data_IF_972354711690
#
_entry.id   IF_972354711690
#
_cell.length_a   1.000
_cell.length_b   1.000
_cell.length_c   1.000
_cell.angle_alpha   90.00
_cell.angle_beta   90.00
_cell.angle_gamma   90.00
#
_symmetry.space_group_name_H-M   'P 1'
#
loop_
_entity.id
_entity.type
_entity.pdbx_description
1 polymer ?
#
# COMPACT_ATOMS: atom_id res chain seq x y z
N UNK A 1 -47.33 36.02 107.56
CA UNK A 1 -47.28 35.19 107.20
C UNK A 1 -47.92 33.75 106.08
N UNK A 2 -47.32 33.96 104.90
CA UNK A 2 -47.26 33.03 104.11
C UNK A 2 -46.61 32.91 103.10
N UNK A 3 -45.64 32.45 102.81
CA UNK A 3 -44.79 31.92 101.74
C UNK A 3 -45.41 30.98 100.42
N UNK A 4 -45.50 31.57 99.52
CA UNK A 4 -45.66 30.85 98.20
C UNK A 4 -44.46 29.61 97.67
N UNK A 5 -44.75 28.54 97.69
CA UNK A 5 -43.90 27.07 97.68
C UNK A 5 -43.63 27.34 95.72
N UNK A 6 -43.48 27.93 95.21
CA UNK A 6 -43.40 28.03 93.96
C UNK A 6 -42.35 28.33 93.01
N UNK A 7 -40.63 28.24 93.47
CA UNK A 7 -39.54 28.21 92.51
C UNK A 7 -38.72 26.83 92.70
N UNK A 8 -38.99 25.67 93.49
CA UNK A 8 -38.18 24.54 93.13
C UNK A 8 -38.98 23.63 92.06
N UNK A 9 -39.81 23.67 91.57
CA UNK A 9 -40.92 22.65 90.38
C UNK A 9 -40.08 23.41 89.55
N UNK A 10 -39.74 24.24 89.04
CA UNK A 10 -39.03 25.28 87.82
C UNK A 10 -38.39 24.71 87.42
N UNK A 11 -37.11 24.82 88.95
CA UNK A 11 -35.35 24.91 88.41
C UNK A 11 -35.21 22.82 87.94
N UNK A 12 -35.85 21.99 88.84
CA UNK A 12 -35.81 20.26 88.02
C UNK A 12 -36.01 20.12 86.84
N UNK A 13 -36.76 20.71 86.19
CA UNK A 13 -37.27 20.55 84.86
C UNK A 13 -36.20 21.26 83.92
N UNK A 14 -35.50 22.39 84.31
CA UNK A 14 -34.55 23.02 83.67
C UNK A 14 -33.67 22.22 83.22
N UNK A 15 -32.83 21.80 84.99
CA UNK A 15 -31.52 21.04 85.10
C UNK A 15 -32.38 19.33 84.27
N UNK A 16 -33.10 18.85 84.19
CA UNK A 16 -33.73 17.99 83.47
C UNK A 16 -33.26 17.78 82.28
N UNK A 17 -33.61 19.01 81.01
CA UNK A 17 -33.88 19.05 79.93
C UNK A 17 -32.48 19.39 79.72
N UNK A 18 -31.21 20.25 80.41
CA UNK A 18 -29.74 20.13 80.34
C UNK A 18 -29.15 18.90 80.41
N UNK A 19 -29.68 18.14 81.28
CA UNK A 19 -28.85 16.42 81.21
C UNK A 19 -28.81 15.85 79.81
N UNK A 20 -30.29 15.98 79.69
CA UNK A 20 -30.73 15.28 78.11
C UNK A 20 -29.97 15.70 76.95
N UNK A 21 -30.04 17.13 77.17
CA UNK A 21 -29.36 17.79 75.93
C UNK A 21 -27.75 17.43 76.36
N UNK A 22 -26.94 17.75 77.23
CA UNK A 22 -25.82 17.19 77.73
C UNK A 22 -25.36 16.00 77.39
N UNK A 23 -26.13 15.28 77.85
CA UNK A 23 -26.07 13.09 77.50
C UNK A 23 -25.97 13.16 75.75
N UNK A 24 -27.23 13.96 75.08
CA UNK A 24 -26.89 13.67 73.75
C UNK A 24 -25.94 14.28 72.83
N UNK A 25 -25.23 15.18 73.25
CA UNK A 25 -24.18 16.20 72.99
C UNK A 25 -22.87 15.11 73.14
N UNK A 26 -23.33 14.31 74.49
CA UNK A 26 -22.08 13.65 74.74
C UNK A 26 -22.37 11.83 73.91
N UNK A 27 -23.65 11.38 73.81
CA UNK A 27 -23.69 10.92 72.85
C UNK A 27 -22.87 10.46 71.23
N UNK A 28 -23.18 11.79 70.72
CA UNK A 28 -23.09 12.11 69.05
C UNK A 28 -21.59 12.18 69.26
N UNK A 29 -20.86 12.52 70.26
CA UNK A 29 -19.20 12.87 70.44
C UNK A 29 -18.76 11.40 70.14
N UNK A 30 -19.62 10.16 71.04
CA UNK A 30 -18.32 9.04 71.28
C UNK A 30 -19.19 8.63 70.17
N UNK A 31 -20.75 8.79 69.39
CA UNK A 31 -20.67 8.14 68.10
C UNK A 31 -19.78 8.65 67.16
N UNK A 32 -19.43 10.04 66.96
CA UNK A 32 -18.53 10.25 65.69
C UNK A 32 -16.91 9.98 66.45
N UNK A 33 -16.77 9.84 67.50
CA UNK A 33 -15.24 8.64 67.95
C UNK A 33 -15.18 7.64 67.33
N UNK A 34 -16.20 6.86 67.83
CA UNK A 34 -16.14 6.00 67.37
C UNK A 34 -16.27 5.47 65.89
N UNK A 35 -17.31 6.19 64.91
CA UNK A 35 -17.15 6.42 63.56
C UNK A 35 -16.09 6.70 62.69
N UNK A 36 -15.20 7.79 63.53
CA UNK A 36 -13.80 7.89 62.95
C UNK A 36 -12.66 6.89 63.06
N UNK A 37 -12.76 6.28 64.50
CA UNK A 37 -12.24 4.95 64.78
C UNK A 37 -12.28 3.90 64.08
N UNK A 38 -13.52 3.66 63.84
CA UNK A 38 -13.72 2.32 62.92
C UNK A 38 -13.32 2.54 61.53
N UNK A 39 -13.33 3.77 60.76
CA UNK A 39 -12.40 4.30 59.36
C UNK A 39 -11.05 4.53 59.71
N UNK A 40 -10.78 4.97 60.31
CA UNK A 40 -9.63 4.73 60.39
C UNK A 40 -8.82 3.42 60.46
N UNK A 41 -9.51 2.50 61.60
CA UNK A 41 -9.19 0.58 61.41
C UNK A 41 -9.59 0.36 60.09
N UNK A 42 -10.55 0.48 59.20
CA UNK A 42 -10.96 0.33 58.23
C UNK A 42 -9.83 0.76 57.24
N UNK A 43 -8.77 1.50 56.84
CA UNK A 43 -8.07 1.82 55.83
C UNK A 43 -7.21 0.82 55.71
N UNK A 44 -6.85 0.49 54.89
CA UNK A 44 -5.92 -0.74 54.44
C UNK A 44 -5.56 0.21 53.74
N UNK A 45 -3.93 -0.34 54.21
CA UNK A 45 -2.53 0.64 53.76
C UNK A 45 -2.58 0.21 52.24
N UNK A 46 -2.29 1.18 51.99
CA UNK A 46 -2.54 1.85 50.21
C UNK A 46 -1.40 0.26 49.61
N UNK A 47 -1.89 -0.09 48.51
CA UNK A 47 -1.03 -1.57 48.14
C UNK A 47 0.30 -0.95 47.84
N UNK A 48 1.32 -1.00 48.41
CA UNK A 48 2.87 -0.31 47.72
C UNK A 48 2.63 -0.72 46.11
N UNK A 49 2.29 -0.65 45.17
CA UNK A 49 3.14 -0.91 43.92
C UNK A 49 4.09 -1.33 43.75
N UNK A 50 4.17 -2.36 43.63
CA UNK A 50 5.64 -3.41 43.53
C UNK A 50 5.94 -2.67 41.90
N UNK A 51 6.51 -2.08 42.28
CA UNK A 51 7.48 -1.63 40.75
C UNK A 51 8.00 -2.76 40.42
N UNK A 52 7.34 -3.33 39.39
CA UNK A 52 8.20 -4.62 38.51
C UNK A 52 9.30 -4.48 37.72
N UNK A 53 10.73 -4.06 38.75
CA UNK A 53 11.70 -3.47 37.83
C UNK A 53 11.94 -4.42 36.50
N UNK A 54 11.51 -3.70 35.53
CA UNK A 54 11.43 -4.65 34.42
C UNK A 54 13.16 -4.58 33.80
N UNK A 55 13.37 -5.81 33.88
CA UNK A 55 14.84 -6.08 33.66
C UNK A 55 15.18 -5.68 32.05
N UNK A 56 16.17 -4.87 32.37
CA UNK A 56 16.29 -4.80 30.87
C UNK A 56 16.80 -5.75 29.97
N UNK A 57 16.36 -5.54 28.96
CA UNK A 57 16.13 -7.06 27.54
C UNK A 57 17.55 -6.76 27.64
N UNK A 58 18.12 -8.10 27.90
CA UNK A 58 19.64 -8.95 27.51
C UNK A 58 19.84 -8.82 26.37
N UNK A 59 20.73 -7.41 25.68
CA UNK A 59 20.92 -7.58 24.30
C UNK A 59 21.70 -9.02 23.58
N UNK A 60 20.91 -9.46 23.01
CA UNK A 60 21.43 -10.68 22.08
C UNK A 60 22.69 -10.64 21.62
N UNK A 61 23.86 -10.67 22.36
CA UNK A 61 24.87 -10.49 22.06
C UNK A 61 24.99 -11.90 20.38
N UNK A 62 24.61 -10.79 19.44
CA UNK A 62 24.73 -11.76 18.09
C UNK A 62 26.09 -12.05 17.99
N UNK A 63 26.48 -13.46 17.55
CA UNK A 63 27.55 -13.75 17.33
C UNK A 63 27.88 -12.58 16.23
N UNK A 64 29.45 -11.81 15.94
CA UNK A 64 29.59 -11.24 14.52
C UNK A 64 29.69 -12.34 13.55
N UNK A 65 28.53 -12.39 12.80
CA UNK A 65 28.68 -12.88 11.46
C UNK A 65 29.68 -12.20 10.73
N UNK A 66 30.92 -13.09 10.59
CA UNK A 66 31.65 -12.51 9.62
C UNK A 66 30.35 -12.81 8.22
N UNK A 67 30.29 -11.76 7.36
CA UNK A 67 29.38 -12.04 6.57
C UNK A 67 30.49 -12.11 5.28
N UNK A 68 30.55 -13.03 4.53
CA UNK A 68 30.97 -13.96 3.28
C UNK A 68 31.56 -12.84 2.39
N UNK A 69 32.79 -12.58 2.01
CA UNK A 69 33.26 -11.49 1.34
C UNK A 69 32.52 -12.11 -0.23
N UNK A 70 31.87 -11.83 -0.89
CA UNK A 70 31.14 -12.41 -2.10
C UNK A 70 31.49 -10.98 -2.73
N UNK A 71 32.62 -11.23 -3.57
CA UNK A 71 33.30 -10.33 -4.58
C UNK A 71 32.05 -10.38 -5.78
N UNK A 72 31.10 -9.81 -6.43
CA UNK A 72 30.32 -9.30 -7.38
C UNK A 72 31.56 -9.03 -8.80
N UNK A 73 31.20 -9.24 -9.49
CA UNK A 73 31.74 -8.67 -10.77
C UNK A 73 30.40 -8.03 -12.11
N UNK A 74 31.12 -6.85 -12.62
CA UNK A 74 29.76 -6.41 -13.27
C UNK A 74 30.37 -6.80 -14.83
N UNK A 75 29.06 -7.76 -15.17
CA UNK A 75 29.53 -8.30 -16.55
C UNK A 75 28.69 -7.85 -17.66
N UNK A 76 27.72 -6.59 -17.54
CA UNK A 76 26.60 -6.07 -18.13
C UNK A 76 27.32 -5.49 -19.40
N UNK A 77 28.32 -5.30 -19.92
CA UNK A 77 29.14 -5.13 -21.23
C UNK A 77 29.50 -6.09 -21.66
N UNK A 78 30.04 -6.95 -21.28
CA UNK A 78 30.42 -7.90 -21.67
C UNK A 78 28.99 -9.12 -22.12
N UNK A 79 28.12 -9.24 -21.22
CA UNK A 79 26.63 -10.08 -21.25
C UNK A 79 25.72 -9.06 -22.63
N UNK A 80 26.61 -8.50 -23.19
CA UNK A 80 25.49 -7.38 -24.45
C UNK A 80 24.50 -6.31 -24.16
N UNK A 81 24.65 -6.37 -22.70
CA UNK A 81 22.89 -5.82 -22.31
C UNK A 81 23.65 -4.21 -22.18
N UNK A 82 22.50 -3.18 -22.97
CA UNK A 82 22.98 -1.77 -23.09
C UNK A 82 21.56 -1.05 -22.41
N UNK A 83 20.76 -1.11 -22.01
CA UNK A 83 18.91 -1.55 -21.66
C UNK A 83 19.51 0.14 -20.50
N UNK A 84 19.03 1.23 -21.18
CA UNK A 84 18.86 2.99 -20.21
C UNK A 84 17.67 2.65 -20.18
N UNK A 85 16.65 2.94 -18.08
CA UNK A 85 15.46 3.33 -18.22
C UNK A 85 15.00 4.63 -18.45
N UNK A 86 13.89 5.00 -19.01
CA UNK A 86 13.99 6.48 -19.36
C UNK A 86 12.22 6.61 -18.29
N UNK A 87 12.50 7.13 -17.32
CA UNK A 87 11.42 7.89 -16.30
C UNK A 87 10.71 8.87 -16.65
N UNK A 88 10.83 9.41 -18.03
CA UNK A 88 9.63 10.34 -18.03
C UNK A 88 10.45 11.63 -17.81
N UNK A 89 11.10 11.81 -16.94
CA UNK A 89 11.54 12.95 -16.36
C UNK A 89 11.75 14.57 -16.92
N UNK A 90 10.84 15.35 -17.32
CA UNK A 90 11.44 16.57 -17.36
C UNK A 90 11.09 17.70 -17.12
N UNK A 91 11.05 17.88 -15.73
CA UNK A 91 11.59 18.93 -14.36
C UNK A 91 9.95 19.09 -14.08
N UNK A 92 8.82 18.54 -14.32
CA UNK A 92 7.66 18.73 -13.52
C UNK A 92 7.30 17.95 -12.23
N UNK A 93 8.49 17.08 -12.13
CA UNK A 93 8.29 16.45 -10.70
C UNK A 93 6.95 15.64 -9.91
N UNK A 94 6.89 14.94 -11.39
CA UNK A 94 5.49 14.27 -11.52
C UNK A 94 5.77 13.08 -11.20
N UNK A 95 4.82 12.30 -9.61
CA UNK A 95 5.06 10.94 -9.12
C UNK A 95 5.48 10.13 -9.77
N UNK A 96 4.88 9.43 -10.77
CA UNK A 96 5.44 8.49 -11.82
C UNK A 96 6.82 8.42 -12.08
N UNK A 97 7.31 9.67 -11.87
CA UNK A 97 9.19 9.57 -12.59
C UNK A 97 9.88 8.81 -11.22
N UNK A 98 9.02 9.35 -10.10
CA UNK A 98 9.70 8.41 -8.87
C UNK A 98 10.18 6.84 -9.14
N UNK A 99 9.10 6.46 -9.83
CA UNK A 99 9.08 4.85 -9.56
C UNK A 99 10.45 4.13 -10.98
N UNK A 100 10.77 2.48 -10.99
CA UNK A 100 11.11 2.28 -11.87
C UNK A 100 10.34 1.04 -12.41
N UNK A 101 11.15 0.95 -14.09
CA UNK A 101 10.40 -0.32 -13.99
C UNK A 101 10.74 -1.38 -13.62
N UNK A 102 10.13 -2.83 -13.72
CA UNK A 102 10.30 -3.86 -13.21
C UNK A 102 11.20 -4.82 -14.41
N UNK A 103 11.64 -5.59 -14.15
CA UNK A 103 12.22 -6.77 -15.17
C UNK A 103 11.54 -8.33 -14.86
N UNK A 104 11.61 -9.30 -16.08
CA UNK A 104 11.60 -10.49 -16.16
C UNK A 104 12.79 -11.32 -16.45
N UNK A 105 12.87 -12.68 -16.46
CA UNK A 105 13.10 -13.92 -16.81
C UNK A 105 12.19 -14.63 -17.52
N UNK A 106 12.51 -15.15 -19.00
CA UNK A 106 11.45 -15.91 -19.23
C UNK A 106 12.10 -16.52 -20.65
N UNK A 107 11.57 -17.81 -21.13
CA UNK A 107 12.43 -18.22 -22.22
C UNK A 107 11.08 -18.35 -23.12
N UNK A 108 11.13 -16.74 -23.99
CA UNK A 108 10.14 -16.63 -24.89
C UNK A 108 10.14 -17.15 -26.00
N UNK A 109 11.15 -18.32 -26.60
CA UNK A 109 11.54 -18.58 -27.91
C UNK A 109 11.11 -20.41 -27.56
N UNK A 110 10.60 -20.91 -26.38
CA UNK A 110 11.65 -21.72 -26.23
C UNK A 110 12.75 -23.17 -26.79
N UNK A 111 13.78 -22.30 -26.42
CA UNK A 111 15.47 -23.37 -26.79
C UNK A 111 15.40 -23.15 -25.26
N UNK A 112 15.12 -23.35 -24.31
CA UNK A 112 15.43 -23.90 -22.87
C UNK A 112 16.39 -22.66 -22.09
N UNK A 113 16.30 -21.63 -22.77
CA UNK A 113 17.87 -20.32 -22.04
C UNK A 113 16.59 -18.99 -21.29
N UNK A 114 17.32 -18.86 -20.29
CA UNK A 114 15.85 -17.69 -20.01
C UNK A 114 17.06 -16.42 -20.35
N UNK A 115 15.67 -15.85 -21.59
CA UNK A 115 15.71 -14.30 -21.78
C UNK A 115 15.44 -13.14 -20.66
N UNK A 116 15.62 -12.21 -21.19
CA UNK A 116 15.37 -10.71 -20.43
C UNK A 116 14.53 -9.89 -20.96
N UNK A 117 13.75 -9.51 -19.94
CA UNK A 117 12.58 -8.31 -20.18
C UNK A 117 12.98 -7.23 -19.50
N UNK A 118 12.96 -6.36 -19.87
CA UNK A 118 13.15 -5.08 -18.99
C UNK A 118 11.77 -4.06 -19.47
N UNK A 119 11.41 -3.76 -17.90
CA UNK A 119 10.23 -3.09 -18.20
C UNK A 119 10.71 -1.85 -18.44
N UNK A 120 9.74 -0.94 -19.21
CA UNK A 120 10.86 0.73 -19.40
C UNK A 120 9.49 1.78 -19.40
N UNK A 121 9.79 2.75 -19.03
CA UNK A 121 8.75 3.85 -19.03
C UNK A 121 8.66 4.20 -20.09
N UNK A 122 7.91 5.44 -20.19
CA UNK A 122 8.03 6.48 -21.29
C UNK A 122 8.21 8.41 -21.36
N UNK A 123 8.68 8.83 -22.29
CA UNK A 123 8.51 10.02 -22.31
C UNK A 123 6.99 10.42 -22.15
N UNK A 124 6.54 11.29 -21.37
CA UNK A 124 5.50 12.07 -21.83
C UNK A 124 4.90 12.60 -22.78
N UNK A 125 3.82 12.38 -23.68
CA UNK A 125 3.28 12.61 -25.06
C UNK A 125 3.48 14.33 -24.96
N UNK A 126 3.45 14.92 -23.93
CA UNK A 126 3.54 16.64 -24.09
C UNK A 126 5.26 16.83 -23.76
N UNK A 127 5.93 15.89 -24.10
CA UNK A 127 7.52 16.46 -23.88
C UNK A 127 7.97 16.57 -25.35
N UNK A 128 8.44 17.77 -25.34
CA UNK A 128 8.85 18.24 -26.79
C UNK A 128 10.51 18.04 -27.42
N UNK A 129 10.94 17.31 -26.02
CA UNK A 129 12.87 16.94 -26.63
C UNK A 129 12.61 16.02 -27.83
N UNK A 130 14.05 16.62 -28.85
CA UNK A 130 14.13 15.60 -29.83
C UNK A 130 14.63 14.39 -29.70
N UNK A 131 13.60 13.04 -29.62
CA UNK A 131 14.15 11.46 -29.73
C UNK A 131 14.04 10.99 -30.87
N UNK A 132 15.52 10.77 -31.35
CA UNK A 132 15.65 10.02 -32.85
C UNK A 132 15.04 8.73 -32.58
N UNK A 133 14.86 8.17 -31.66
CA UNK A 133 13.72 6.61 -31.19
C UNK A 133 13.47 6.95 -30.06
N UNK A 134 11.93 6.48 -29.60
CA UNK A 134 11.28 6.63 -28.24
C UNK A 134 11.90 5.58 -27.52
N UNK A 135 11.88 5.54 -26.21
CA UNK A 135 12.34 4.63 -24.89
C UNK A 135 11.08 3.68 -24.99
N UNK A 136 11.64 2.16 -25.55
CA UNK A 136 10.19 1.14 -24.79
C UNK A 136 10.87 -0.09 -24.07
N UNK A 137 10.37 -0.96 -23.81
CA UNK A 137 10.65 -2.22 -23.14
C UNK A 137 11.58 -2.94 -24.10
N UNK A 138 12.82 -3.47 -22.86
CA UNK A 138 13.78 -4.12 -24.18
C UNK A 138 13.89 -5.67 -23.54
N UNK A 139 13.77 -6.54 -24.71
CA UNK A 139 13.99 -7.92 -24.59
C UNK A 139 15.07 -8.38 -25.46
N UNK A 140 16.00 -9.00 -24.35
CA UNK A 140 16.84 -9.71 -24.64
C UNK A 140 17.20 -11.49 -25.06
N UNK A 141 17.43 -11.79 -25.51
CA UNK A 141 17.79 -12.99 -26.32
C UNK A 141 18.88 -13.40 -25.57
N UNK A 142 18.96 -14.37 -24.50
CA UNK A 142 20.35 -15.31 -24.46
C UNK A 142 20.60 -16.15 -25.15
N UNK A 143 22.05 -16.59 -25.21
CA UNK A 143 22.88 -17.61 -26.03
C UNK A 143 23.25 -19.09 -25.63
N UNK A 144 22.47 -19.27 -23.62
CA UNK A 144 23.11 -20.00 -23.41
C UNK A 144 24.14 -19.83 -22.49
N UNK A 145 25.18 -18.79 -23.10
CA UNK A 145 26.89 -18.85 -22.82
C UNK A 145 26.65 -17.37 -21.80
N UNK A 146 24.90 -16.71 -21.29
CA UNK A 146 24.97 -15.41 -20.34
C UNK A 146 25.57 -14.24 -21.86
N UNK A 147 25.46 -14.35 -23.12
CA UNK A 147 25.61 -13.10 -24.10
C UNK A 147 23.66 -13.03 -24.18
N UNK A 148 23.46 -12.04 -24.62
CA UNK A 148 22.19 -11.42 -24.63
C UNK A 148 22.08 -10.65 -26.05
N UNK A 149 21.52 -10.37 -26.69
CA UNK A 149 21.02 -9.59 -28.19
C UNK A 149 19.77 -9.19 -27.57
N UNK A 150 19.75 -7.75 -28.29
CA UNK A 150 18.22 -7.45 -28.08
C UNK A 150 17.36 -7.87 -29.43
N UNK A 151 16.28 -8.22 -28.81
CA UNK A 151 15.06 -8.40 -30.05
C UNK A 151 13.87 -7.78 -29.82
N UNK A 152 13.92 -6.82 -29.27
CA UNK A 152 12.68 -5.97 -28.77
C UNK A 152 11.81 -5.88 -29.94
N UNK A 153 12.47 -5.17 -31.09
CA UNK A 153 12.15 -4.32 -32.61
C UNK A 153 11.48 -6.15 -33.06
N UNK A 154 12.04 -6.90 -33.75
CA UNK A 154 11.62 -8.27 -34.19
C UNK A 154 11.11 -8.93 -33.54
N UNK A 155 10.47 -9.19 -32.37
CA UNK A 155 9.01 -9.24 -31.39
C UNK A 155 7.82 -9.04 -31.06
N UNK A 156 8.58 -7.93 -31.98
CA UNK A 156 7.02 -6.71 -32.13
C UNK A 156 6.73 -6.36 -30.30
N UNK A 157 7.65 -6.14 -29.52
CA UNK A 157 7.52 -5.32 -28.25
C UNK A 157 8.23 -3.94 -28.58
N UNK A 158 8.33 -3.03 -29.57
CA UNK A 158 8.92 -1.99 -29.51
C UNK A 158 7.57 -1.07 -29.27
N UNK A 159 6.99 -1.33 -27.95
CA UNK A 159 5.96 -0.68 -27.71
C UNK A 159 6.48 0.27 -27.03
N UNK A 160 5.69 1.92 -27.10
CA UNK A 160 5.97 2.75 -25.95
C UNK A 160 4.88 3.25 -25.14
N UNK A 161 4.85 3.28 -23.86
CA UNK A 161 4.02 2.92 -23.05
C UNK A 161 4.76 3.29 -21.09
N UNK A 162 4.01 4.26 -20.41
CA UNK A 162 4.22 3.97 -19.08
C UNK A 162 4.30 2.86 -17.96
N UNK A 163 5.09 1.63 -18.73
CA UNK A 163 5.22 0.00 -17.72
C UNK A 163 5.75 0.41 -16.41
N UNK A 164 5.80 -0.34 -15.82
CA UNK A 164 6.09 -0.69 -14.59
C UNK A 164 6.16 -2.06 -13.92
N UNK A 165 5.05 -2.93 -13.37
CA UNK A 165 5.46 -3.81 -13.20
C UNK A 165 4.89 -5.37 -14.60
N UNK A 166 5.53 -6.08 -14.58
CA UNK A 166 5.01 -7.11 -15.40
C UNK A 166 5.14 -8.44 -14.79
N UNK A 167 4.04 -9.47 -15.57
CA UNK A 167 3.55 -10.71 -14.84
C UNK A 167 3.96 -11.45 -16.41
N UNK A 168 4.57 -12.97 -16.33
CA UNK A 168 4.87 -13.37 -17.14
C UNK A 168 4.13 -15.13 -16.70
N UNK A 169 3.20 -15.32 -17.90
CA UNK A 169 2.39 -16.96 -18.01
C UNK A 169 1.81 -17.04 -19.19
N UNK A 170 1.39 -18.21 -19.85
CA UNK A 170 1.06 -18.72 -20.57
C UNK A 170 -0.58 -19.03 -19.85
N UNK A 171 -1.04 -17.89 -20.66
CA UNK A 171 -2.70 -17.62 -20.11
C UNK A 171 -3.45 -18.10 -21.10
N UNK A 172 -3.43 -18.33 -21.91
CA UNK A 172 -4.18 -18.86 -22.93
C UNK A 172 -3.76 -20.55 -23.47
N UNK A 173 -2.79 -21.27 -22.52
CA UNK A 173 -2.57 -22.38 -22.31
C UNK A 173 -2.21 -23.38 -24.10
N UNK A 174 -1.50 -22.56 -24.78
CA UNK A 174 -0.83 -22.43 -26.23
C UNK A 174 0.43 -23.03 -25.84
N UNK A 175 1.13 -22.83 -25.01
CA UNK A 175 1.92 -23.45 -24.64
C UNK A 175 3.52 -22.58 -25.01
N UNK A 176 3.19 -21.27 -25.58
CA UNK A 176 3.99 -19.80 -25.38
C UNK A 176 3.88 -19.21 -24.51
N UNK A 177 5.00 -18.50 -24.08
CA UNK A 177 5.03 -17.70 -22.53
C UNK A 177 4.47 -16.07 -22.95
N UNK A 178 3.11 -15.75 -22.34
CA UNK A 178 2.86 -14.43 -22.75
C UNK A 178 2.90 -13.43 -21.33
N UNK A 179 2.75 -12.29 -21.91
CA UNK A 179 3.49 -10.96 -20.92
C UNK A 179 1.76 -10.21 -20.61
N UNK A 180 1.79 -10.11 -19.31
CA UNK A 180 1.03 -8.52 -18.95
C UNK A 180 1.94 -7.52 -17.93
N UNK A 181 2.02 -6.72 -18.84
CA UNK A 181 2.42 -5.37 -17.52
C UNK A 181 2.01 -4.58 -17.39
N UNK A 182 1.64 -4.33 -15.92
CA UNK A 182 1.17 -2.73 -15.17
C UNK A 182 1.16 -1.84 -15.87
N UNK A 183 0.73 -0.01 -15.96
CA UNK A 183 1.01 0.92 -16.00
C UNK A 183 0.52 2.27 -16.04
N UNK A 184 1.14 3.14 -15.50
CA UNK A 184 0.45 4.58 -15.50
C UNK A 184 -0.20 5.03 -16.71
N UNK A 185 -1.75 5.38 -16.31
CA UNK A 185 -2.30 5.95 -17.29
C UNK A 185 -2.46 7.37 -17.20
N UNK A 186 -3.09 7.80 -18.30
CA UNK A 186 -2.93 7.93 -19.73
C UNK A 186 -1.76 9.10 -19.96
N UNK A 187 -1.39 8.27 -21.04
CA UNK A 187 0.21 9.04 -21.56
C UNK A 187 -0.99 10.15 -22.54
N UNK A 188 -1.52 10.93 -22.59
CA UNK A 188 -1.98 11.36 -24.02
C UNK A 188 -2.49 13.12 -22.79
N UNK A 189 -2.75 13.97 -24.57
CA UNK A 189 -2.45 15.05 -24.23
C UNK A 189 -4.39 15.53 -23.87
N UNK A 190 -4.52 16.45 -22.99
CA UNK A 190 -5.83 16.81 -22.34
C UNK A 190 -6.88 17.20 -23.62
N UNK A 191 -8.08 16.81 -23.31
CA UNK A 191 -9.03 16.36 -24.75
C UNK A 191 -8.89 15.54 -25.44
N UNK A 192 -7.87 14.20 -25.47
CA UNK A 192 -7.73 13.51 -25.95
C UNK A 192 -8.65 12.09 -26.02
N UNK A 193 -9.95 11.82 -26.47
CA UNK A 193 -10.33 10.44 -26.01
C UNK A 193 -9.52 9.35 -26.30
N UNK A 194 -9.30 8.62 -25.21
CA UNK A 194 -8.91 7.43 -25.22
C UNK A 194 -10.24 6.52 -26.16
N UNK A 195 -10.59 6.57 -27.09
CA UNK A 195 -10.76 5.22 -28.02
C UNK A 195 -9.26 5.04 -29.02
N UNK A 196 -8.35 4.58 -28.35
CA UNK A 196 -7.87 3.23 -28.30
C UNK A 196 -8.32 1.67 -28.80
N UNK A 197 -8.16 1.11 -30.05
CA UNK A 197 -8.99 0.16 -30.19
C UNK A 197 -8.22 -0.83 -29.35
N UNK A 198 -7.64 -0.91 -28.68
CA UNK A 198 -6.75 -1.15 -27.45
C UNK A 198 -7.14 -1.45 -25.52
N UNK A 199 -8.28 -0.81 -25.65
CA UNK A 199 -8.95 -0.80 -24.28
C UNK A 199 -8.78 1.07 -24.05
N UNK A 200 -9.57 1.08 -22.50
CA UNK A 200 -9.51 2.68 -21.93
C UNK A 200 -8.90 2.60 -21.01
N UNK A 201 -7.83 1.91 -20.38
CA UNK A 201 -6.49 1.95 -19.94
C UNK A 201 -5.49 1.69 -20.10
N UNK A 202 -4.56 1.98 -19.32
CA UNK A 202 -2.87 2.11 -19.30
C UNK A 202 -2.44 0.46 -19.33
N UNK A 203 -2.91 -0.50 -18.67
CA UNK A 203 -2.26 -1.78 -19.00
C UNK A 203 -1.86 -2.57 -20.55
N UNK A 204 -1.36 -3.62 -20.28
CA UNK A 204 -1.01 -3.98 -21.52
C UNK A 204 -0.82 -6.04 -21.36
N UNK A 205 -1.29 -6.60 -22.69
CA UNK A 205 -1.69 -8.18 -22.54
C UNK A 205 -0.64 -7.90 -23.63
N UNK A 206 0.44 -9.12 -23.78
CA UNK A 206 0.66 -9.51 -25.21
C UNK A 206 1.16 -11.13 -25.46
N UNK A 207 0.10 -11.27 -26.32
CA UNK A 207 0.09 -13.00 -26.26
C UNK A 207 1.29 -13.14 -27.48
N UNK A 208 1.64 -14.16 -27.13
CA UNK A 208 3.45 -14.86 -27.56
C UNK A 208 2.78 -15.74 -28.56
N UNK A 209 2.98 -15.17 -30.06
CA UNK A 209 2.60 -16.17 -31.02
C UNK A 209 4.02 -16.60 -31.84
N UNK A 210 4.42 -18.05 -30.91
CA UNK A 210 5.71 -18.67 -30.99
C UNK A 210 6.98 -17.21 -31.51
N UNK A 211 7.09 -16.94 -30.52
CA UNK A 211 8.44 -15.90 -30.31
C UNK A 211 8.19 -13.88 -30.69
N UNK A 212 6.29 -14.34 -31.47
CA UNK A 212 6.31 -12.74 -31.60
C UNK A 212 5.03 -12.16 -31.35
N UNK A 213 4.70 -10.96 -30.38
CA UNK A 213 3.98 -10.65 -29.61
C UNK A 213 2.86 -9.96 -29.78
N UNK A 214 1.84 -10.32 -29.71
CA UNK A 214 0.66 -9.48 -30.45
C UNK A 214 -0.25 -8.75 -29.18
N UNK A 215 -0.71 -7.39 -29.38
CA UNK A 215 -1.57 -7.03 -28.27
C UNK A 215 -2.48 -7.26 -28.03
N UNK A 216 -2.76 -8.07 -27.07
CA UNK A 216 -4.17 -8.88 -27.10
C UNK A 216 -5.03 -8.20 -25.90
N UNK A 217 -4.52 -6.77 -25.36
CA UNK A 217 -5.28 -6.46 -24.05
C UNK A 217 -6.50 -6.13 -24.09
N UNK A 218 -6.78 -5.40 -25.40
CA UNK A 218 -8.18 -5.47 -25.75
C UNK A 218 -9.67 -6.44 -25.56
N UNK A 219 -8.84 -7.40 -26.27
CA UNK A 219 -9.66 -8.55 -26.60
C UNK A 219 -9.80 -9.56 -25.40
N UNK A 220 -8.65 -9.08 -24.46
CA UNK A 220 -8.62 -10.31 -23.13
C UNK A 220 -9.30 -8.97 -22.44
N UNK A 221 -9.76 -7.55 -22.48
CA UNK A 221 -10.46 -7.24 -21.50
C UNK A 221 -10.14 -6.27 -20.18
N UNK A 222 -8.46 -6.68 -20.33
CA UNK A 222 -7.19 -6.77 -18.70
C UNK A 222 -7.03 -5.13 -18.83
N UNK A 223 -7.38 -4.33 -20.02
CA UNK A 223 -6.71 -2.85 -19.80
C UNK A 223 -6.70 -2.16 -18.47
N UNK A 224 -7.71 -1.97 -17.70
CA UNK A 224 -7.99 -1.47 -16.42
C UNK A 224 -8.79 0.09 -16.75
N UNK A 225 -8.59 0.36 -15.92
CA UNK A 225 -9.42 1.99 -15.89
C UNK A 225 -8.32 2.92 -16.35
N UNK A 226 -8.73 4.27 -16.89
CA UNK A 226 -7.63 5.05 -17.64
C UNK A 226 -6.51 5.51 -16.05
N UNK A 227 -7.20 6.41 -15.09
CA UNK A 227 -6.67 6.80 -14.62
C UNK A 227 -5.53 5.79 -12.89
N UNK A 228 -6.26 4.28 -13.18
CA UNK A 228 -5.80 3.52 -12.26
C UNK A 228 -3.82 3.94 -12.31
N UNK A 229 -3.16 3.86 -11.40
CA UNK A 229 -2.18 3.28 -11.63
C UNK A 229 -1.51 1.43 -11.70
N UNK A 230 -1.18 0.92 -12.37
CA UNK A 230 -0.76 -0.73 -11.76
C UNK A 230 0.98 -0.35 -11.81
N UNK A 231 1.37 -1.25 -10.65
CA UNK A 231 2.65 -1.06 -10.31
C UNK A 231 3.23 -2.48 -9.91
N UNK A 232 2.10 -3.29 -9.98
CA UNK A 232 2.85 -5.21 -10.29
C UNK A 232 1.63 -5.86 -10.46
N UNK A 233 1.93 -6.61 -10.82
CA UNK A 233 0.81 -8.04 -11.44
C UNK A 233 1.65 -9.58 -11.00
N UNK A 234 0.72 -10.37 -11.44
CA UNK A 234 0.97 -11.62 -11.15
C UNK A 234 -0.23 -12.87 -11.93
N UNK A 235 0.21 -13.71 -12.88
CA UNK A 235 -0.94 -14.85 -12.96
C UNK A 235 -0.76 -15.89 -12.18
N UNK A 236 -1.25 -16.27 -11.84
CA UNK A 236 -2.17 -17.20 -10.70
C UNK A 236 -3.34 -18.10 -11.05
N UNK A 237 -3.52 -19.32 -10.56
CA UNK A 237 -4.79 -20.19 -10.37
C UNK A 237 -5.53 -19.92 -9.33
N UNK A 238 -6.42 -18.71 -9.04
CA UNK A 238 -6.79 -18.24 -8.01
C UNK A 238 -8.19 -19.46 -7.50
N UNK A 239 -8.58 -19.82 -8.66
CA UNK A 239 -10.17 -20.81 -8.35
C UNK A 239 -10.09 -21.88 -8.33
N UNK A 240 -8.64 -22.57 -8.74
CA UNK A 240 -8.30 -23.86 -9.47
C UNK A 240 -8.75 -24.84 -10.46
N UNK A 241 -8.95 -23.63 -11.09
CA UNK A 241 -9.93 -24.36 -12.66
C UNK A 241 -8.75 -24.51 -13.91
N UNK A 242 -7.39 -24.43 -13.51
CA UNK A 242 -6.21 -24.58 -14.27
C UNK A 242 -6.03 -23.53 -15.03
N UNK A 243 -6.93 -22.49 -15.09
CA UNK A 243 -6.58 -21.45 -16.60
C UNK A 243 -5.81 -20.57 -15.31
N UNK A 244 -4.71 -19.51 -16.30
CA UNK A 244 -4.22 -18.73 -15.51
C UNK A 244 -4.97 -17.28 -15.33
N UNK A 245 -5.29 -17.13 -13.78
CA UNK A 245 -6.16 -15.51 -13.84
C UNK A 245 -4.94 -14.69 -13.31
N UNK A 246 -5.85 -13.56 -13.53
CA UNK A 246 -4.67 -12.14 -13.53
C UNK A 246 -4.55 -11.30 -12.06
N UNK A 247 -4.10 -10.80 -11.29
CA UNK A 247 -3.74 -10.24 -10.32
C UNK A 247 -3.10 -8.97 -10.59
N UNK A 248 -3.08 -7.66 -10.41
CA UNK A 248 -3.40 -7.03 -10.33
C UNK A 248 -2.94 -5.42 -9.41
N UNK A 249 -1.76 -5.18 -8.66
CA UNK A 249 -1.65 -4.07 -7.49
C UNK A 249 -1.63 -2.99 -8.30
N UNK A 250 -2.88 -1.86 -8.18
CA UNK A 250 -3.00 -0.48 -8.52
C UNK A 250 -2.27 -0.17 -6.99
N UNK A 251 -1.98 1.30 -7.33
CA UNK A 251 -1.31 2.36 -6.10
C UNK A 251 -2.55 3.47 -6.12
N UNK A 252 -2.30 4.14 -7.04
CA UNK A 252 -3.51 5.26 -6.73
C UNK A 252 -4.63 5.69 -8.11
N UNK A 253 -5.34 6.68 -7.96
CA UNK A 253 -5.23 6.90 -9.08
C UNK A 253 -4.75 8.70 -9.44
N UNK A 254 -4.26 8.29 -10.65
CA UNK A 254 -2.94 9.38 -11.32
C UNK A 254 -3.66 9.91 -12.64
N UNK A 255 -3.53 11.50 -12.47
CA UNK A 255 -3.59 12.03 -13.60
C UNK A 255 -2.25 13.33 -13.98
N UNK A 256 -1.67 13.53 -14.56
CA UNK A 256 -0.76 14.88 -14.57
C UNK A 256 -1.60 16.17 -13.84
N UNK A 257 -2.89 16.33 -14.32
CA UNK A 257 -3.24 17.59 -13.97
C UNK A 257 -3.88 17.28 -12.64
N UNK A 258 -4.25 16.43 -11.77
CA UNK A 258 -4.21 16.56 -10.44
C UNK A 258 -2.80 16.30 -9.52
N UNK A 259 -2.19 15.78 -10.33
CA UNK A 259 -0.38 15.87 -9.66
C UNK A 259 -0.19 17.15 -9.40
N UNK A 260 -0.37 18.02 -10.38
CA UNK A 260 0.53 19.28 -10.78
C UNK A 260 -0.35 20.20 -10.48
N UNK A 261 -1.48 19.99 -9.76
CA UNK A 261 -2.92 20.80 -8.80
C UNK A 261 -2.42 20.78 -7.20
N UNK A 262 -1.69 19.59 -7.01
CA UNK A 262 -0.89 19.86 -5.84
C UNK A 262 0.15 20.40 -5.59
N UNK A 263 0.14 20.80 -4.35
CA UNK A 263 0.84 22.25 -3.88
C UNK A 263 2.32 21.66 -3.37
N UNK A 264 2.90 20.80 -4.01
CA UNK A 264 4.44 20.02 -3.31
C UNK A 264 5.73 20.96 -3.81
N UNK A 265 5.74 21.62 -2.47
CA UNK A 265 7.24 22.63 -2.58
C UNK A 265 8.61 22.43 -1.91
N UNK A 266 9.59 22.17 -2.14
CA UNK A 266 10.78 22.05 -1.24
C UNK A 266 10.60 23.54 -0.64
N UNK A 267 11.42 23.69 0.67
CA UNK A 267 11.90 24.76 1.15
C UNK A 267 12.57 25.60 -0.04
N UNK A 268 11.76 27.08 -0.35
CA UNK A 268 12.49 27.82 -1.05
C UNK A 268 11.53 27.73 -2.41
N UNK A 269 10.62 26.82 -2.26
CA UNK A 269 9.67 27.49 -3.41
C UNK A 269 9.80 26.57 -4.97
N UNK A 270 10.72 26.21 -4.49
CA UNK A 270 10.78 24.71 -6.32
C UNK A 270 9.50 23.84 -6.06
N UNK A 271 9.10 23.22 -7.03
CA UNK A 271 8.29 21.83 -7.19
C UNK A 271 8.82 20.76 -6.40
N UNK A 272 8.42 20.02 -5.84
CA UNK A 272 8.77 18.34 -5.00
C UNK A 272 7.97 17.18 -5.73
N UNK A 273 8.33 16.30 -5.42
CA UNK A 273 7.48 15.13 -6.01
C UNK A 273 6.19 15.35 -4.87
N UNK A 274 5.07 14.46 -5.24
CA UNK A 274 4.31 14.28 -4.29
C UNK A 274 4.20 13.23 -3.67
N UNK A 275 3.36 13.06 -2.50
CA UNK A 275 3.53 12.18 -1.31
C UNK A 275 2.22 11.12 -2.13
N UNK A 276 2.06 10.14 -1.93
CA UNK A 276 1.19 9.13 -2.38
C UNK A 276 -0.26 9.21 -1.96
N UNK A 277 -0.14 9.38 -0.44
CA UNK A 277 -0.87 10.03 0.51
C UNK A 277 -2.13 10.81 -0.17
N UNK A 278 -1.41 11.75 -0.91
CA UNK A 278 -2.23 13.21 -1.40
C UNK A 278 -2.64 13.00 -2.79
N UNK A 279 -2.93 11.38 -3.27
CA UNK A 279 -3.65 10.84 -4.73
C UNK A 279 -4.81 10.23 -3.93
N UNK A 280 -5.84 9.97 -4.30
CA UNK A 280 -7.04 8.91 -4.54
C UNK A 280 -6.62 7.88 -4.66
N UNK A 281 -6.94 6.84 -3.65
CA UNK A 281 -6.50 5.92 -3.53
C UNK A 281 -7.08 4.97 -4.64
N UNK A 282 -7.00 3.59 -5.32
CA UNK A 282 -7.94 2.71 -6.09
C UNK A 282 -7.15 1.63 -5.27
N UNK A 283 -8.41 0.27 -5.72
CA UNK A 283 -8.12 -0.92 -5.12
C UNK A 283 -7.33 -1.90 -6.79
N UNK A 284 -7.08 -3.28 -5.88
CA UNK A 284 -6.11 -3.65 -6.98
C UNK A 284 -7.29 -4.44 -8.02
N UNK A 285 -7.13 -4.79 -9.05
CA UNK A 285 -7.64 -5.72 -10.36
C UNK A 285 -7.55 -7.57 -9.72
N UNK A 286 -8.52 -8.24 -9.90
CA UNK A 286 -8.06 -9.78 -9.93
C UNK A 286 -9.03 -10.04 -11.09
N UNK A 287 -8.61 -10.38 -12.15
CA UNK A 287 -9.08 -11.19 -13.38
C UNK A 287 -9.17 -12.31 -13.27
N UNK A 288 -10.59 -12.66 -13.29
CA UNK A 288 -10.91 -14.75 -13.76
C UNK A 288 -10.56 -14.82 -15.17
N UNK A 289 -9.84 -15.57 -15.55
CA UNK A 289 -9.97 -15.84 -16.97
C UNK A 289 -11.11 -16.91 -17.07
N UNK A 290 -11.74 -16.57 -18.16
CA UNK A 290 -13.28 -17.55 -18.66
C UNK A 290 -13.05 -18.40 -19.62
N UNK A 291 -11.54 -18.66 -19.97
CA UNK A 291 -11.03 -19.74 -21.04
C UNK A 291 -10.74 -18.49 -22.27
N UNK A 292 -10.31 -19.24 -23.78
CA UNK A 292 -10.26 -18.61 -24.93
C UNK A 292 -10.02 -17.20 -24.95
N UNK A 293 -9.09 -16.74 -23.54
CA UNK A 293 -8.27 -15.67 -23.89
C UNK A 293 -8.94 -14.51 -23.24
N UNK A 294 -9.88 -14.79 -22.59
CA UNK A 294 -11.20 -13.43 -21.92
C UNK A 294 -11.35 -13.47 -20.32
N UNK A 295 -10.72 -11.79 -19.92
CA UNK A 295 -11.32 -11.79 -18.61
C UNK A 295 -12.56 -11.78 -18.00
N UNK A 296 -12.25 -11.99 -16.46
CA UNK A 296 -13.85 -11.12 -16.21
C UNK A 296 -13.25 -10.36 -14.80
N UNK A 297 -13.35 -8.93 -14.43
CA UNK A 297 -12.96 -8.44 -13.31
C UNK A 297 -14.06 -8.47 -12.42
N UNK A 298 -13.29 -9.62 -11.09
CA UNK A 298 -14.28 -10.58 -10.31
C UNK A 298 -13.67 -9.74 -8.59
N UNK A 299 -12.81 -8.31 -8.83
CA UNK A 299 -11.81 -8.11 -7.52
C UNK A 299 -13.16 -7.47 -6.47
N UNK A 300 -14.56 -7.16 -6.69
CA UNK A 300 -15.40 -7.27 -5.63
C UNK A 300 -16.13 -7.55 -5.04
N UNK A 301 -16.40 -8.73 -6.07
CA UNK A 301 -17.04 -10.02 -5.61
C UNK A 301 -15.87 -11.42 -5.11
N UNK A 302 -14.95 -10.88 -4.89
CA UNK A 302 -13.76 -11.84 -4.65
C UNK A 302 -13.04 -11.10 -2.82
N UNK A 303 -13.82 -10.02 -2.75
CA UNK A 303 -13.39 -9.12 -1.37
C UNK A 303 -12.16 -8.17 -1.36
N UNK A 304 -12.14 -8.13 -2.59
CA UNK A 304 -10.53 -7.50 -2.53
C UNK A 304 -10.45 -5.74 -2.86
N UNK A 305 -12.12 -5.14 -2.61
CA UNK A 305 -12.40 -3.68 -2.97
C UNK A 305 -13.22 -3.48 -1.11
N UNK A 306 -12.45 -3.44 -0.39
CA UNK A 306 -12.65 -3.20 1.07
C UNK A 306 -12.36 -1.38 1.08
N UNK A 307 -13.54 -0.79 1.46
CA UNK A 307 -14.01 0.50 2.09
C UNK A 307 -13.91 0.85 3.02
N UNK A 308 -13.42 1.85 3.84
CA UNK A 308 -13.54 1.93 5.00
C UNK A 308 -14.90 2.61 5.33
N UNK A 309 -15.72 2.81 5.71
CA UNK A 309 -17.05 3.50 5.73
C UNK A 309 -16.97 5.06 6.10
N UNK A 310 -16.13 5.55 7.23
CA UNK A 310 -16.14 6.44 7.78
C UNK A 310 -14.54 7.12 6.95
N UNK A 311 -13.93 6.73 6.13
CA UNK A 311 -13.27 7.28 5.13
C UNK A 311 -14.00 7.16 3.77
N UNK A 312 -15.04 8.31 2.96
CA UNK A 312 -15.28 8.88 1.97
C UNK A 312 -14.48 8.86 1.41
N UNK A 313 -12.90 8.74 1.00
CA UNK A 313 -11.57 8.71 0.23
C UNK A 313 -10.57 7.62 0.12
N UNK A 314 -10.72 6.33 0.85
CA UNK A 314 -9.53 5.82 0.95
C UNK A 314 -10.38 3.66 0.94
N UNK A 315 -9.91 3.23 0.02
CA UNK A 315 -9.63 1.82 0.08
C UNK A 315 -9.14 1.13 1.16
N UNK A 316 -9.74 0.39 1.75
CA UNK A 316 -9.30 0.23 2.94
C UNK A 316 -8.50 -1.18 3.27
N UNK A 317 -7.59 -1.69 3.07
CA UNK A 317 -6.65 -2.87 3.31
C UNK A 317 -7.01 -3.23 4.52
N UNK A 318 -7.05 -4.91 4.66
CA UNK A 318 -7.75 -5.67 5.76
C UNK A 318 -6.04 -6.13 6.05
#
# INVERSE_FOLDING_TARGET
MNQPQGEEEKDDAIVGQAFVWSGSLLFVLIAVGVGIALWMRNQKPPSVEQITVLDKPQVRERPAAEVPAMPFTDVTESSGIRFIHDNGATGEKLLPETMGGGCAFLDYDGDGDQDILFVNSCRWVWDTRPAEVPPTMALYRNDGNGKFAEVTKETGLDVTFYGQGIAVGDYDSDGDVDLFLSAVGPNKTEGEKLRTEQGSGPNRLFRNDSGKFVDATAEAGVAGCEDDWGTSCGFLDYDNDGDLDLFVANYVKWTRAFDKAQPFTLTGGERAYGRPQDFPGTFPYLYRNEGGGKFTEVGKSAGLQVANPARKDVAAAK
#
